data_IF_070866459587
#
_entry.id   IF_070866459587
#
_cell.length_a   1.000
_cell.length_b   1.000
_cell.length_c   1.000
_cell.angle_alpha   90.00
_cell.angle_beta   90.00
_cell.angle_gamma   90.00
#
_symmetry.space_group_name_H-M   'P 1'
#
loop_
_entity.id
_entity.type
_entity.pdbx_description
1 polymer ?
#
# COMPACT_ATOMS: atom_id res chain seq x y z
N UNK A 1 -4.27 6.29 -13.87
CA UNK A 1 -4.19 5.36 -12.85
C UNK A 1 -3.35 4.34 -12.47
N UNK A 2 -3.00 4.10 -11.04
CA UNK A 2 -1.94 2.85 -11.43
C UNK A 2 -2.48 2.28 -9.86
N UNK A 3 -1.88 0.42 -9.94
CA UNK A 3 -1.99 -0.22 -8.99
C UNK A 3 -0.63 -0.25 -8.09
N UNK A 4 -1.01 -0.09 -6.79
CA UNK A 4 -0.01 0.00 -5.88
C UNK A 4 -0.58 -1.37 -4.74
N UNK A 5 0.39 -2.49 -4.86
CA UNK A 5 -0.12 -3.73 -4.34
C UNK A 5 1.08 -3.82 -3.21
N UNK A 6 0.71 -3.79 -1.80
CA UNK A 6 1.57 -3.57 -0.80
C UNK A 6 0.98 -4.67 0.36
N UNK A 7 1.99 -4.53 1.13
CA UNK A 7 2.00 -5.35 2.47
C UNK A 7 0.89 -4.06 3.20
N UNK A 8 0.16 -4.63 4.02
CA UNK A 8 -0.68 -3.66 4.90
C UNK A 8 -0.67 -4.11 6.07
N UNK A 9 -0.36 -3.65 7.10
CA UNK A 9 -0.01 -3.61 8.61
C UNK A 9 -1.45 -3.30 9.24
N UNK A 10 -1.69 -4.33 10.19
CA UNK A 10 -3.12 -3.42 10.98
C UNK A 10 -2.28 -3.53 12.38
N UNK A 11 -2.14 -2.29 13.13
CA UNK A 11 -1.96 -2.06 14.67
C UNK A 11 -3.05 -2.65 15.89
N UNK A 12 -2.69 -2.99 17.03
CA UNK A 12 -3.27 -4.00 17.68
C UNK A 12 -3.72 -3.32 19.33
N UNK A 13 -2.92 -2.56 19.03
CA UNK A 13 -3.17 -1.55 20.23
C UNK A 13 -2.03 -0.29 20.28
N UNK A 14 -2.61 0.56 20.39
CA UNK A 14 -2.14 2.05 20.93
C UNK A 14 -0.94 2.40 21.04
N UNK A 15 -0.06 3.34 20.53
CA UNK A 15 1.20 3.70 20.89
C UNK A 15 2.14 4.80 20.06
N UNK A 16 3.04 5.59 20.73
CA UNK A 16 3.67 6.70 20.40
C UNK A 16 4.72 6.56 20.91
N UNK A 17 6.51 7.04 19.98
CA UNK A 17 7.35 6.51 20.32
C UNK A 17 8.06 5.58 20.25
N UNK A 18 7.24 4.37 19.59
CA UNK A 18 7.55 2.89 19.91
C UNK A 18 8.89 3.10 19.36
N UNK A 19 9.88 1.91 20.14
CA UNK A 19 11.29 1.63 19.80
C UNK A 19 11.21 0.71 18.85
N UNK A 20 12.39 0.80 17.87
CA UNK A 20 12.40 -0.21 16.42
C UNK A 20 12.16 -2.09 16.83
N UNK A 21 12.99 -2.28 18.47
CA UNK A 21 12.60 -3.41 18.48
C UNK A 21 11.49 -4.00 19.47
N UNK A 22 10.65 -3.33 19.46
CA UNK A 22 9.09 -3.19 19.91
C UNK A 22 7.89 -2.76 19.23
N UNK A 23 8.83 -2.88 18.13
CA UNK A 23 7.49 -2.60 16.88
C UNK A 23 6.64 -3.57 16.52
N UNK A 24 7.01 -4.60 16.12
CA UNK A 24 6.20 -6.29 16.46
C UNK A 24 5.05 -6.54 18.01
N UNK A 25 5.52 -6.06 18.35
CA UNK A 25 4.26 -6.26 19.83
C UNK A 25 2.97 -5.33 19.51
N UNK A 26 3.06 -4.54 18.95
CA UNK A 26 2.11 -3.24 18.63
C UNK A 26 1.17 -3.88 17.05
N UNK A 27 1.51 -4.72 16.21
CA UNK A 27 0.70 -5.52 15.17
C UNK A 27 0.00 -6.67 15.73
N UNK A 28 -1.00 -6.45 14.78
CA UNK A 28 -2.63 -7.28 15.51
C UNK A 28 -2.00 -8.00 13.86
N UNK A 29 -1.80 -7.67 12.99
CA UNK A 29 -1.96 -9.08 11.89
C UNK A 29 -1.37 -8.10 10.33
N UNK A 30 -1.38 -8.40 8.94
CA UNK A 30 -1.12 -8.47 7.94
C UNK A 30 -2.21 -8.91 6.89
N UNK A 31 -2.43 -7.78 5.88
CA UNK A 31 -3.41 -7.82 4.63
C UNK A 31 -2.76 -7.49 3.59
N UNK A 32 -3.17 -7.28 2.60
CA UNK A 32 -2.76 -6.86 0.89
C UNK A 32 -3.54 -5.61 1.30
N UNK A 33 -2.95 -4.58 0.71
CA UNK A 33 -3.70 -3.00 0.38
C UNK A 33 -3.28 -2.60 -1.16
N UNK A 34 -4.45 -2.16 -1.81
CA UNK A 34 -3.92 -1.64 -3.35
C UNK A 34 -4.01 -0.38 -2.75
N UNK A 35 -2.84 0.81 -2.80
CA UNK A 35 -2.89 2.09 -2.40
C UNK A 35 -3.12 2.93 -4.15
N UNK A 36 -4.00 2.69 -4.64
CA UNK A 36 -4.53 3.02 -6.33
C UNK A 36 -4.18 4.45 -6.11
N UNK A 37 -3.16 4.74 -7.43
CA UNK A 37 -3.07 6.48 -7.62
C UNK A 37 -3.34 7.06 -8.88
N UNK A 38 -3.52 8.32 -8.92
CA UNK A 38 -4.44 9.18 -9.62
C UNK A 38 -2.91 9.94 -10.25
N UNK A 39 -1.64 9.52 -9.90
CA UNK A 39 -0.38 10.25 -9.86
C UNK A 39 -0.61 11.77 -9.58
N UNK A 40 -1.37 11.94 -10.99
CA UNK A 40 -1.53 13.80 -10.73
C UNK A 40 -3.04 13.60 -11.11
N UNK A 41 -4.41 14.52 -10.11
CA UNK A 41 -5.45 14.75 -10.60
C UNK A 41 -5.31 16.58 -11.25
N UNK A 42 -5.81 16.67 -12.12
CA UNK A 42 -5.69 17.53 -13.49
C UNK A 42 -6.77 18.66 -12.66
N UNK A 43 -6.28 18.75 -11.53
CA UNK A 43 -7.21 20.49 -10.92
C UNK A 43 -6.09 20.99 -10.74
N UNK A 44 -5.59 21.59 -11.29
CA UNK A 44 -4.20 22.39 -12.04
C UNK A 44 -4.74 23.56 -12.36
N UNK A 45 -6.26 23.65 -13.21
CA UNK A 45 -6.50 24.76 -13.50
C UNK A 45 -7.59 25.68 -12.65
N UNK A 46 -7.47 25.03 -11.39
CA UNK A 46 -8.62 25.60 -9.59
C UNK A 46 -6.84 26.23 -8.58
N UNK A 47 -5.48 25.94 -9.30
CA UNK A 47 -4.57 26.17 -8.01
C UNK A 47 -3.73 27.06 -9.29
N UNK A 48 -2.93 28.19 -8.88
CA UNK A 48 -1.98 28.62 -9.11
C UNK A 48 -0.66 28.22 -9.59
N UNK A 49 0.16 27.97 -10.35
CA UNK A 49 1.85 26.68 -10.53
C UNK A 49 2.49 27.22 -9.09
N UNK A 50 2.72 26.45 -8.46
CA UNK A 50 3.32 26.53 -7.10
C UNK A 50 4.35 25.64 -7.14
N UNK A 51 5.35 25.92 -6.39
CA UNK A 51 6.17 24.42 -6.05
C UNK A 51 5.49 23.23 -5.55
N UNK A 52 4.38 23.54 -4.79
CA UNK A 52 4.22 22.24 -3.99
C UNK A 52 2.76 21.86 -4.92
N UNK A 53 2.50 22.03 -6.02
CA UNK A 53 0.98 21.92 -6.88
C UNK A 53 1.81 20.00 -7.13
N UNK A 54 2.53 19.90 -7.64
CA UNK A 54 2.78 18.34 -7.53
C UNK A 54 2.41 17.67 -6.42
N UNK A 55 2.99 18.06 -5.31
CA UNK A 55 2.72 17.23 -3.98
C UNK A 55 1.16 16.95 -3.75
N UNK A 56 0.73 18.49 -3.91
CA UNK A 56 -0.76 18.27 -3.77
C UNK A 56 -1.65 17.40 -4.35
N UNK A 57 -1.24 16.98 -6.05
CA UNK A 57 -2.25 16.55 -6.72
C UNK A 57 -1.61 15.08 -6.67
N UNK A 58 -0.69 14.58 -6.31
CA UNK A 58 -0.12 13.35 -6.07
C UNK A 58 -0.77 13.17 -4.71
N UNK A 59 -0.65 13.77 -3.54
CA UNK A 59 -1.69 13.72 -2.26
C UNK A 59 -3.00 13.24 -2.70
N UNK A 60 -3.55 14.08 -3.24
CA UNK A 60 -5.26 14.51 -3.63
C UNK A 60 -5.78 12.77 -4.64
N UNK A 61 -4.33 12.75 -5.31
CA UNK A 61 -4.98 11.39 -6.61
C UNK A 61 -4.72 9.73 -5.44
N UNK A 62 -4.54 10.18 -4.11
CA UNK A 62 -5.01 8.97 -2.79
C UNK A 62 -5.92 8.70 -2.75
N UNK A 63 -6.65 9.85 -2.32
CA UNK A 63 -7.93 9.75 -1.42
C UNK A 63 -9.14 10.09 -2.12
N UNK A 64 -9.42 9.20 -3.46
CA UNK A 64 -10.55 9.16 -4.06
C UNK A 64 -11.06 8.33 -3.66
N UNK A 65 -12.74 8.58 -3.60
CA UNK A 65 -13.65 7.29 -3.65
C UNK A 65 -13.57 6.35 -3.95
N UNK A 66 -13.49 4.55 -2.85
CA UNK A 66 -13.39 3.53 -3.35
C UNK A 66 -11.86 3.26 -3.50
N UNK A 67 -10.63 4.41 -3.40
CA UNK A 67 -9.52 3.99 -3.31
C UNK A 67 -9.13 2.82 -1.99
N UNK A 68 -7.80 2.98 -1.97
CA UNK A 68 -7.09 1.83 -1.27
C UNK A 68 -8.06 0.83 -0.83
N UNK A 69 -8.60 -0.13 -1.76
CA UNK A 69 -9.14 -1.14 -1.02
C UNK A 69 -8.01 -2.57 -0.64
N UNK A 70 -8.57 -2.96 0.49
CA UNK A 70 -7.73 -3.95 1.53
C UNK A 70 -8.80 -5.38 2.01
N UNK A 71 -7.94 -5.74 1.36
CA UNK A 71 -8.44 -7.36 2.31
C UNK A 71 -7.41 -8.66 1.70
N UNK A 72 -7.95 -9.99 1.41
CA UNK A 72 -9.43 -10.31 1.44
C UNK A 72 -9.80 -10.37 3.06
N UNK A 73 -9.01 -10.68 3.86
CA UNK A 73 -8.84 -11.13 5.43
C UNK A 73 -7.72 -10.33 5.78
N UNK A 74 -7.75 -10.20 7.02
CA UNK A 74 -6.63 -9.84 7.74
C UNK A 74 -6.11 -11.31 8.81
N UNK A 75 -4.77 -11.39 8.33
CA UNK A 75 -4.15 -12.95 9.02
C UNK A 75 -3.25 -12.07 10.23
N UNK A 76 -3.62 -13.32 11.33
CA UNK A 76 -2.94 -12.68 12.53
C UNK A 76 -1.60 -12.74 12.47
N UNK A 77 -0.88 -11.98 13.26
CA UNK A 77 0.76 -11.98 12.75
C UNK A 77 1.43 -13.37 13.12
N UNK A 78 0.94 -14.39 14.09
CA UNK A 78 1.50 -15.45 14.39
C UNK A 78 1.46 -17.00 13.31
N UNK A 79 0.61 -16.50 12.19
CA UNK A 79 0.73 -17.45 11.31
C UNK A 79 1.76 -16.91 9.96
N UNK A 80 2.58 -15.77 10.38
CA UNK A 80 3.01 -15.28 9.02
C UNK A 80 4.58 -14.92 10.09
N UNK A 81 5.65 -16.21 9.20
CA UNK A 81 6.77 -16.19 10.44
C UNK A 81 7.68 -15.37 10.15
N UNK A 82 7.70 -14.53 8.95
CA UNK A 82 8.56 -13.57 8.75
C UNK A 82 8.30 -12.62 7.58
N UNK A 83 7.74 -11.48 7.87
CA UNK A 83 6.61 -10.50 7.07
C UNK A 83 7.39 -9.61 6.83
N UNK A 84 8.73 -9.73 7.04
CA UNK A 84 10.10 -9.04 6.00
C UNK A 84 10.62 -9.92 5.12
N UNK A 85 10.13 -11.15 4.52
CA UNK A 85 10.11 -12.08 3.36
C UNK A 85 8.64 -12.79 2.66
N UNK A 86 8.07 -11.75 1.93
CA UNK A 86 6.72 -12.36 1.36
C UNK A 86 7.04 -12.01 -0.10
N UNK A 87 6.65 -13.18 -0.81
CA UNK A 87 6.63 -12.84 -2.38
C UNK A 87 5.41 -11.84 -2.36
N UNK A 88 5.09 -10.95 -3.32
CA UNK A 88 4.25 -10.01 -3.92
C UNK A 88 4.16 -10.26 -5.62
N UNK A 89 3.17 -10.50 -5.90
CA UNK A 89 2.79 -10.12 -7.43
C UNK A 89 1.55 -9.42 -7.68
N UNK A 90 1.76 -8.72 -8.78
CA UNK A 90 0.60 -7.64 -9.17
C UNK A 90 0.42 -8.60 -10.65
N UNK A 91 -1.11 -8.53 -11.32
CA UNK A 91 -1.32 -8.95 -12.58
C UNK A 91 -2.20 -7.93 -12.42
N UNK A 92 -2.33 -7.74 -13.84
CA UNK A 92 -3.73 -6.60 -14.27
C UNK A 92 -3.90 -7.44 -15.61
N UNK A 93 -5.39 -7.40 -15.72
CA UNK A 93 -5.95 -8.72 -16.56
C UNK A 93 -5.43 -10.20 -17.18
N UNK A 94 -4.85 -10.34 -16.11
CA UNK A 94 -4.06 -12.15 -15.66
C UNK A 94 -2.48 -11.91 -16.22
N UNK A 95 -2.26 -10.50 -16.51
CA UNK A 95 -0.76 -10.81 -16.94
C UNK A 95 0.13 -9.59 -15.81
N UNK A 96 1.11 -10.55 -15.34
CA UNK A 96 1.68 -9.96 -14.02
C UNK A 96 2.77 -9.04 -14.79
N UNK A 97 2.23 -7.69 -13.58
CA UNK A 97 3.17 -6.23 -14.12
C UNK A 97 4.23 -6.24 -13.24
N UNK A 98 4.17 -6.58 -12.03
CA UNK A 98 5.44 -6.82 -11.10
C UNK A 98 5.22 -7.80 -10.04
N UNK A 99 6.83 -8.56 -9.87
CA UNK A 99 6.84 -9.67 -8.59
C UNK A 99 8.55 -9.34 -8.13
N UNK A 100 7.89 -9.46 -6.96
CA UNK A 100 8.73 -9.00 -6.12
C UNK A 100 8.58 -9.60 -3.94
N UNK A 101 9.38 -8.60 -3.24
CA UNK A 101 9.26 -9.67 -2.19
C UNK A 101 9.78 -8.45 -0.87
N UNK A 102 8.78 -8.51 0.05
CA UNK A 102 9.07 -7.62 1.00
C UNK A 102 10.77 -6.88 1.39
N UNK A 103 11.65 -8.33 1.05
CA UNK A 103 12.81 -8.41 1.60
C UNK A 103 13.54 -6.83 0.92
N UNK A 104 12.80 -6.57 -0.20
CA UNK A 104 13.22 -5.12 -1.10
C UNK A 104 12.96 -3.73 -0.45
N UNK A 105 11.72 -4.07 0.57
CA UNK A 105 11.78 -2.51 1.31
C UNK A 105 12.70 -1.79 1.91
N UNK A 106 13.21 -0.47 1.39
CA UNK A 106 14.08 0.29 2.04
C UNK A 106 13.92 0.58 3.46
N UNK A 107 13.48 0.17 3.91
CA UNK A 107 12.58 0.58 5.76
C UNK A 107 11.81 -0.95 5.48
N UNK A 108 12.78 -1.73 7.10
CA UNK A 108 11.82 -2.92 7.35
C UNK A 108 10.65 -2.09 8.11
N UNK A 109 9.26 -3.22 8.86
CA UNK A 109 8.48 -2.82 9.04
C UNK A 109 8.71 -2.24 10.73
N UNK A 110 9.80 -2.39 11.21
CA UNK A 110 9.89 -2.23 12.60
C UNK A 110 10.73 -0.80 12.58
N UNK A 111 11.58 -0.34 11.23
CA UNK A 111 11.45 1.34 11.33
C UNK A 111 10.40 2.15 10.75
N UNK A 112 9.40 1.59 9.83
CA UNK A 112 8.32 1.79 9.51
C UNK A 112 7.43 2.87 10.68
N UNK A 113 6.85 1.13 11.24
CA UNK A 113 6.33 1.42 12.68
C UNK A 113 6.67 2.49 13.73
N UNK A 114 8.58 2.80 14.38
CA UNK A 114 8.64 3.56 14.68
C UNK A 114 9.22 4.53 13.96
N UNK A 115 9.29 4.96 13.21
CA UNK A 115 9.06 6.41 12.31
C UNK A 115 7.71 6.97 12.21
N UNK A 116 6.70 6.04 11.99
CA UNK A 116 5.03 6.81 12.30
C UNK A 116 4.45 6.86 13.56
N UNK A 117 5.21 6.07 13.87
CA UNK A 117 5.01 6.84 15.76
C UNK A 117 5.57 7.82 16.03
N UNK A 118 6.39 8.03 16.51
CA UNK A 118 7.37 9.69 16.18
C UNK A 118 6.03 10.80 16.15
N UNK A 119 6.01 10.41 14.80
CA UNK A 119 4.83 11.73 13.93
C UNK A 119 3.28 11.94 14.59
N UNK A 120 2.78 10.56 14.73
CA UNK A 120 1.24 10.69 15.39
C UNK A 120 1.05 9.44 16.51
N UNK A 121 0.35 9.51 17.30
CA UNK A 121 -0.24 8.05 17.99
C UNK A 121 -0.46 7.37 16.84
N UNK A 122 -0.30 5.74 17.30
CA UNK A 122 -0.91 4.72 16.28
C UNK A 122 -2.00 4.04 16.98
N UNK A 123 -3.17 3.90 16.56
CA UNK A 123 -4.15 3.25 16.55
C UNK A 123 -4.79 2.37 16.72
N UNK A 124 -5.34 1.56 17.77
CA UNK A 124 -5.47 0.56 17.43
C UNK A 124 -6.94 0.13 16.29
N UNK A 125 -6.52 -0.86 15.21
CA UNK A 125 -7.63 -0.98 13.98
C UNK A 125 -6.62 -0.06 12.61
N UNK A 126 -5.47 0.67 13.03
CA UNK A 126 -4.75 1.59 12.19
C UNK A 126 -3.82 0.65 11.14
N UNK A 127 -4.27 1.23 10.07
CA UNK A 127 -4.01 0.43 8.84
C UNK A 127 -2.13 1.25 7.84
N UNK A 128 -1.32 0.81 8.42
CA UNK A 128 0.14 1.03 7.27
C UNK A 128 0.19 0.33 6.17
N UNK A 129 0.38 1.15 5.16
CA UNK A 129 0.76 0.46 3.40
C UNK A 129 2.29 0.96 4.08
N UNK A 130 2.95 -0.05 3.48
CA UNK A 130 4.42 -0.37 3.37
C UNK A 130 5.43 0.00 2.06
N UNK A 131 4.47 0.40 1.30
CA UNK A 131 5.04 0.94 0.19
C UNK A 131 5.02 -0.35 -1.00
N UNK A 132 5.10 0.23 -2.82
CA UNK A 132 5.04 -0.67 -3.21
C UNK A 132 6.46 -1.66 -3.89
N UNK A 133 6.31 -2.94 -4.43
CA UNK A 133 7.50 -3.22 -4.98
C UNK A 133 7.52 -2.43 -6.31
N UNK A 134 8.84 -1.61 -6.84
CA UNK A 134 9.27 -1.31 -7.65
C UNK A 134 8.88 -1.91 -9.39
N UNK A 135 8.72 -1.41 -10.11
CA UNK A 135 9.05 -1.97 -11.34
C UNK A 135 10.08 -1.99 -11.83
N UNK A 136 10.53 -2.80 -12.50
CA UNK A 136 11.53 -3.11 -12.57
C UNK A 136 12.56 -2.21 -13.72
N UNK A 137 13.72 -1.87 -13.71
CA UNK A 137 14.22 -0.71 -14.51
C UNK A 137 14.00 -1.01 -16.18
N UNK A 138 13.12 -0.03 -16.84
CA UNK A 138 12.77 0.27 -18.14
C UNK A 138 11.52 -0.60 -18.60
N UNK A 139 10.92 -0.96 -17.23
CA UNK A 139 9.36 -1.39 -17.54
C UNK A 139 8.68 0.37 -17.67
N UNK A 140 7.47 0.42 -18.57
CA UNK A 140 6.91 1.37 -18.58
C UNK A 140 5.84 1.36 -17.42
N UNK A 141 5.10 2.12 -16.72
CA UNK A 141 4.15 2.66 -16.38
C UNK A 141 2.86 2.17 -16.60
N UNK A 142 2.00 1.23 -16.82
CA UNK A 142 0.28 0.97 -17.42
C UNK A 142 -0.33 1.91 -16.98
N UNK A 143 -1.05 2.78 -17.07
CA UNK A 143 -2.49 3.08 -16.86
C UNK A 143 -2.97 2.50 -17.09
N UNK A 144 -4.25 2.02 -15.35
CA UNK A 144 -5.60 1.59 -15.85
C UNK A 144 -6.62 2.05 -16.74
N UNK A 145 -7.41 1.37 -17.21
CA UNK A 145 -8.87 1.59 -18.01
C UNK A 145 -9.84 0.79 -16.99
N UNK A 146 -10.86 1.57 -17.52
CA UNK A 146 -12.32 0.92 -17.04
C UNK A 146 -12.56 -0.28 -17.07
N UNK A 147 -12.58 -1.49 -16.55
CA UNK A 147 -12.98 -2.35 -16.34
C UNK A 147 -11.80 -3.20 -16.33
N UNK A 148 -11.05 -3.09 -16.28
CA UNK A 148 -9.53 -3.80 -15.92
C UNK A 148 -10.22 -4.65 -14.41
N UNK A 149 -9.21 -5.81 -14.35
CA UNK A 149 -9.27 -6.68 -13.45
C UNK A 149 -7.64 -6.51 -12.54
N UNK A 150 -7.52 -5.68 -11.34
CA UNK A 150 -6.15 -6.25 -10.56
C UNK A 150 -6.53 -7.21 -9.85
N UNK A 151 -5.36 -8.37 -9.81
CA UNK A 151 -5.20 -8.99 -8.92
C UNK A 151 -3.67 -8.30 -7.58
N UNK A 152 -3.83 -8.71 -6.54
CA UNK A 152 -2.63 -8.37 -5.72
C UNK A 152 -2.29 -10.02 -4.56
N UNK A 153 -1.39 -10.35 -5.04
CA UNK A 153 -1.17 -11.63 -3.94
C UNK A 153 0.61 -11.35 -3.48
N UNK A 154 0.25 -12.09 -1.94
CA UNK A 154 0.71 -11.72 -1.02
C UNK A 154 0.86 -13.12 -0.34
N UNK A 155 2.43 -13.60 -0.17
CA UNK A 155 2.57 -14.95 0.21
C UNK A 155 1.47 -15.04 1.09
N UNK A 156 1.82 -16.55 1.76
CA UNK A 156 0.47 -16.50 2.89
C UNK A 156 -0.49 -15.89 3.49
N UNK A 157 -0.78 -14.94 2.61
CA UNK A 157 -1.88 -14.26 2.98
C UNK A 157 -3.41 -14.00 1.44
N UNK A 158 -3.05 -14.25 1.02
CA UNK A 158 -4.10 -14.61 -0.25
C UNK A 158 -3.91 -13.47 -1.67
N UNK A 159 -5.30 -13.71 -2.05
CA UNK A 159 -5.24 -12.76 -3.42
C UNK A 159 -6.28 -11.31 -3.19
N UNK A 160 -6.15 -10.25 -3.38
CA UNK A 160 -7.11 -8.96 -3.10
C UNK A 160 -7.64 -8.51 -4.73
N UNK A 161 -8.31 -8.93 -5.01
CA UNK A 161 -9.08 -8.46 -6.53
C UNK A 161 -9.72 -7.12 -6.45
N UNK A 162 -9.57 -6.52 -7.32
CA UNK A 162 -10.12 -5.12 -7.31
C UNK A 162 -10.90 -5.18 -8.94
N UNK A 163 -11.51 -4.37 -9.41
CA UNK A 163 -12.11 -4.28 -10.51
C UNK A 163 -12.07 -2.46 -10.91
N UNK A 164 -10.95 -2.13 -11.47
CA UNK A 164 -11.13 -0.41 -11.61
C UNK A 164 -12.36 -0.09 -12.94
N UNK A 165 -12.80 1.05 -12.29
CA UNK A 165 -14.10 1.60 -12.82
C UNK A 165 -14.84 2.42 -12.05
N UNK A 166 -15.63 3.18 -12.49
CA UNK A 166 -17.12 4.36 -11.91
C UNK A 166 -17.68 3.07 -11.20
N UNK A 167 -18.13 3.51 -10.32
CA UNK A 167 -19.14 3.20 -9.51
C UNK A 167 -20.59 3.35 -9.96
N UNK A 168 -20.98 2.14 -10.31
CA UNK A 168 -22.93 2.29 -10.96
C UNK A 168 -23.86 2.53 -10.28
#
# INVERSE_FOLDING_TARGET
MVEEIELGIVISHPGRNIPPSKAFEHIFGYTIMNDVSARSLGFSDLRKDTPSKHWFDWLNGKWLDGYCPVGPWIIHKSEIVNPDNLEITTSVNGTIRVQGTTKRMKFDIQKQISYLSNICTLETGDLIATGVVPLQEGQPEIMLSSGDEIEGTIESIGILKNTFGYPR
#
